data_IF_131648437707
#
_entry.id   IF_131648437707
#
_cell.length_a   1.000
_cell.length_b   1.000
_cell.length_c   1.000
_cell.angle_alpha   90.00
_cell.angle_beta   90.00
_cell.angle_gamma   90.00
#
_symmetry.space_group_name_H-M   'P 1'
#
loop_
_entity.id
_entity.type
_entity.pdbx_description
1 polymer ?
#
# COMPACT_ATOMS: atom_id res chain seq x y z
N UNK A 1 43.09 33.44 7.69
CA UNK A 1 44.39 32.65 6.81
C UNK A 1 44.00 31.67 6.30
N UNK A 2 43.16 31.52 5.22
CA UNK A 2 43.73 30.81 4.40
C UNK A 2 44.74 30.04 4.18
N UNK A 3 44.46 28.49 3.85
CA UNK A 3 45.07 28.48 2.39
C UNK A 3 44.32 27.15 2.09
N UNK A 4 44.02 27.48 0.30
CA UNK A 4 43.78 27.11 -0.40
C UNK A 4 44.15 25.91 -1.32
N UNK A 5 43.72 25.26 -2.59
CA UNK A 5 44.20 24.46 -3.41
C UNK A 5 44.54 23.10 -3.18
N UNK A 6 44.20 21.28 -4.23
CA UNK A 6 43.92 21.84 -5.19
C UNK A 6 43.24 20.29 -5.49
N UNK A 7 42.18 20.47 -6.50
CA UNK A 7 41.49 19.35 -6.90
C UNK A 7 42.94 18.53 -7.67
N UNK A 8 42.77 17.23 -8.35
CA UNK A 8 42.69 16.82 -9.55
C UNK A 8 42.15 15.44 -9.60
N UNK A 9 41.62 15.52 -10.46
CA UNK A 9 40.66 14.47 -11.71
C UNK A 9 40.42 13.09 -12.06
N UNK A 10 39.71 12.96 -12.37
CA UNK A 10 38.69 11.28 -12.72
C UNK A 10 39.87 10.10 -13.30
N UNK A 11 39.83 9.18 -12.97
CA UNK A 11 40.02 8.28 -13.62
C UNK A 11 39.21 7.56 -14.34
N UNK A 12 38.92 7.76 -16.24
CA UNK A 12 38.83 6.98 -17.09
C UNK A 12 39.55 5.30 -17.54
N UNK A 13 39.04 3.98 -16.69
CA UNK A 13 39.67 3.57 -17.42
C UNK A 13 39.15 2.53 -18.93
N UNK A 14 40.24 2.69 -19.69
CA UNK A 14 39.69 2.45 -21.06
C UNK A 14 40.48 0.99 -21.52
N UNK A 15 39.61 -0.37 -22.04
CA UNK A 15 40.01 -1.32 -22.65
C UNK A 15 41.17 -1.39 -23.02
N UNK A 16 42.05 -2.66 -23.11
CA UNK A 16 42.97 -3.22 -23.91
C UNK A 16 43.24 -4.54 -24.32
N UNK A 17 43.18 -5.39 -25.24
CA UNK A 17 42.71 -6.61 -25.73
C UNK A 17 43.39 -7.96 -25.66
N UNK A 18 42.99 -9.07 -25.78
CA UNK A 18 43.20 -10.32 -26.31
C UNK A 18 43.97 -11.73 -25.61
N UNK A 19 43.12 -12.40 -25.61
CA UNK A 19 43.31 -13.72 -25.56
C UNK A 19 41.97 -14.54 -25.96
N UNK A 20 41.85 -15.46 -27.43
CA UNK A 20 40.94 -16.00 -27.35
C UNK A 20 41.45 -17.67 -27.18
N UNK A 21 40.74 -18.61 -27.25
CA UNK A 21 39.49 -19.16 -26.48
C UNK A 21 39.51 -20.46 -26.25
N UNK A 22 39.36 -21.32 -24.78
CA UNK A 22 38.83 -22.84 -24.55
C UNK A 22 37.22 -22.96 -24.47
N UNK A 23 37.57 -24.56 -24.86
CA UNK A 23 36.33 -24.93 -25.39
C UNK A 23 35.51 -25.34 -24.28
N UNK A 24 33.85 -24.84 -24.23
CA UNK A 24 33.12 -25.18 -23.10
C UNK A 24 32.12 -26.47 -23.27
N UNK A 25 31.97 -27.05 -22.07
CA UNK A 25 31.11 -28.26 -22.45
C UNK A 25 29.32 -28.20 -23.00
N UNK A 26 29.28 -28.89 -23.88
CA UNK A 26 27.76 -28.57 -24.10
C UNK A 26 26.38 -28.37 -23.05
N UNK A 27 25.94 -27.50 -22.57
CA UNK A 27 24.97 -27.06 -21.42
C UNK A 27 24.06 -27.08 -22.15
N UNK A 28 22.59 -28.34 -21.78
CA UNK A 28 21.27 -27.92 -21.99
C UNK A 28 20.74 -26.85 -22.41
N UNK A 29 19.71 -27.01 -23.10
CA UNK A 29 19.26 -25.55 -23.55
C UNK A 29 17.74 -25.39 -22.33
N UNK A 30 18.14 -24.14 -21.05
CA UNK A 30 16.90 -24.42 -20.54
C UNK A 30 16.18 -23.49 -21.12
N UNK A 31 14.79 -24.15 -21.27
CA UNK A 31 14.01 -23.24 -21.89
C UNK A 31 13.31 -22.08 -20.85
N UNK A 32 12.81 -20.74 -21.57
CA UNK A 32 12.81 -20.49 -20.69
C UNK A 32 11.54 -20.06 -19.53
N UNK A 33 11.75 -20.46 -18.26
CA UNK A 33 10.52 -20.36 -17.45
C UNK A 33 9.00 -19.76 -17.30
N UNK A 34 8.38 -20.27 -17.35
CA UNK A 34 6.87 -19.53 -16.88
C UNK A 34 7.13 -18.80 -16.09
N UNK A 35 6.61 -17.70 -16.16
CA UNK A 35 6.43 -16.51 -14.38
C UNK A 35 5.73 -16.94 -13.68
N UNK A 36 5.58 -18.17 -13.98
CA UNK A 36 4.48 -19.29 -12.96
C UNK A 36 5.88 -20.22 -12.10
N UNK A 37 6.78 -20.61 -12.50
CA UNK A 37 7.59 -21.64 -11.95
C UNK A 37 8.12 -20.92 -10.57
N UNK A 38 7.90 -21.75 -9.62
CA UNK A 38 8.57 -21.34 -8.65
C UNK A 38 7.81 -20.87 -7.10
N UNK A 39 6.79 -20.79 -7.43
CA UNK A 39 5.81 -20.23 -6.45
C UNK A 39 4.94 -21.12 -5.64
N UNK A 40 6.07 -21.22 -3.99
CA UNK A 40 4.87 -21.54 -3.55
C UNK A 40 3.54 -20.83 -3.22
N UNK A 41 2.20 -21.49 -2.94
CA UNK A 41 1.16 -21.16 -2.38
C UNK A 41 1.62 -19.82 -1.54
N UNK A 42 2.53 -19.49 -0.96
CA UNK A 42 2.67 -18.89 0.17
C UNK A 42 1.33 -19.05 1.24
N UNK A 43 0.74 -19.94 1.25
CA UNK A 43 -0.25 -20.90 2.94
C UNK A 43 0.16 -21.49 3.09
N UNK A 44 -0.16 -21.71 4.21
CA UNK A 44 0.04 -22.86 5.63
C UNK A 44 -1.66 -22.94 5.90
N UNK A 45 -2.20 -23.59 5.45
CA UNK A 45 -3.59 -23.95 6.36
C UNK A 45 -3.13 -24.77 7.51
N UNK A 46 -3.93 -24.19 8.58
CA UNK A 46 -4.17 -24.77 10.67
C UNK A 46 -5.54 -24.82 10.63
N UNK A 47 -5.79 -26.09 10.94
CA UNK A 47 -7.39 -25.98 12.01
C UNK A 47 -7.07 -25.75 13.19
N UNK A 48 -7.44 -24.29 13.62
CA UNK A 48 -7.48 -23.66 14.97
C UNK A 48 -8.63 -24.83 16.09
N UNK A 49 -7.42 -24.86 17.21
CA UNK A 49 -8.08 -25.99 18.36
C UNK A 49 -9.10 -24.46 19.35
N UNK A 50 -10.15 -24.16 18.52
CA UNK A 50 -11.20 -23.78 19.54
C UNK A 50 -11.26 -24.44 20.72
N UNK A 51 -11.57 -24.00 22.24
CA UNK A 51 -11.87 -24.48 23.51
C UNK A 51 -13.70 -24.71 23.13
N UNK A 52 -14.50 -24.57 22.31
CA UNK A 52 -15.70 -24.66 21.73
C UNK A 52 -15.90 -25.48 20.51
N UNK A 53 -16.30 -26.70 21.11
CA UNK A 53 -16.21 -27.64 19.75
C UNK A 53 -17.05 -27.08 18.35
N UNK A 54 -18.38 -25.85 18.75
CA UNK A 54 -19.13 -25.60 17.39
C UNK A 54 -18.56 -24.54 16.91
N UNK A 55 -17.18 -24.17 17.11
CA UNK A 55 -16.34 -22.69 16.16
C UNK A 55 -15.53 -23.01 15.50
N UNK A 56 -15.28 -23.81 15.48
CA UNK A 56 -14.01 -24.54 14.33
C UNK A 56 -13.92 -23.45 13.35
N UNK A 57 -12.98 -22.63 12.84
CA UNK A 57 -12.61 -21.76 11.67
C UNK A 57 -11.03 -22.41 11.51
N UNK A 58 -10.85 -22.22 10.29
CA UNK A 58 -9.33 -22.05 9.72
C UNK A 58 -8.69 -21.13 10.10
N UNK A 59 -7.20 -21.10 10.29
CA UNK A 59 -6.15 -19.85 10.44
C UNK A 59 -5.31 -20.00 8.69
N UNK A 60 -5.49 -19.28 7.70
CA UNK A 60 -4.96 -19.35 6.87
C UNK A 60 -3.39 -18.19 7.22
N UNK A 61 -2.02 -18.77 7.17
CA UNK A 61 -0.87 -17.76 7.42
C UNK A 61 -0.08 -17.20 6.13
N UNK A 62 -0.12 -16.40 5.61
CA UNK A 62 0.20 -15.67 4.54
C UNK A 62 1.95 -14.97 4.49
N UNK A 63 2.42 -15.88 3.68
CA UNK A 63 4.03 -15.25 3.28
C UNK A 63 4.22 -14.39 2.67
N UNK A 64 4.67 -12.96 3.41
CA UNK A 64 4.83 -12.15 2.73
C UNK A 64 6.10 -11.95 1.50
N UNK A 65 6.32 -11.08 0.54
CA UNK A 65 7.50 -11.10 -0.58
C UNK A 65 8.00 -9.40 -0.29
N UNK A 66 9.14 -9.63 -0.55
CA UNK A 66 9.80 -8.54 -0.36
C UNK A 66 9.61 -7.46 -1.72
N UNK A 67 9.44 -6.50 -1.79
CA UNK A 67 9.04 -5.57 -2.91
C UNK A 67 9.56 -4.28 -2.55
N UNK A 68 10.14 -3.71 -3.93
CA UNK A 68 10.97 -2.40 -3.97
C UNK A 68 10.10 -1.05 -3.78
N UNK A 69 9.49 -0.57 -2.81
CA UNK A 69 8.59 0.72 -2.74
C UNK A 69 9.14 1.96 -3.45
N UNK A 70 9.18 2.23 -4.57
CA UNK A 70 9.00 3.62 -5.77
C UNK A 70 10.34 2.99 -6.62
N UNK A 71 10.28 1.83 -6.58
CA UNK A 71 11.25 1.85 -7.84
C UNK A 71 12.58 1.41 -7.29
N UNK A 72 13.94 0.77 -8.29
CA UNK A 72 14.97 0.17 -8.12
C UNK A 72 15.73 0.61 -7.17
N UNK A 73 15.80 1.79 -6.66
CA UNK A 73 16.57 2.39 -5.52
C UNK A 73 16.14 2.79 -4.55
N UNK A 74 14.69 1.86 -4.27
CA UNK A 74 13.62 2.53 -2.87
C UNK A 74 13.69 1.37 -2.09
N UNK A 75 13.30 1.68 -0.89
CA UNK A 75 13.06 1.39 0.41
C UNK A 75 12.23 -0.54 0.10
N UNK A 76 12.72 -1.14 0.83
CA UNK A 76 12.28 -2.71 0.67
C UNK A 76 11.03 -2.78 1.53
N UNK A 77 10.05 -3.41 1.15
CA UNK A 77 8.79 -3.45 1.93
C UNK A 77 8.47 -5.07 1.82
N UNK A 78 7.50 -5.16 2.94
CA UNK A 78 6.98 -6.58 2.86
C UNK A 78 5.72 -6.61 2.48
N UNK A 79 5.40 -7.38 1.52
CA UNK A 79 3.94 -6.91 0.56
C UNK A 79 2.98 -8.53 1.03
N UNK A 80 1.85 -8.25 1.97
CA UNK A 80 1.40 -9.50 2.05
C UNK A 80 -0.56 -9.52 1.57
N UNK A 81 -0.37 -8.17 0.61
CA UNK A 81 -2.00 -8.53 -0.28
C UNK A 81 -1.15 -7.47 -1.15
N UNK A 82 -1.61 -7.41 -2.05
CA UNK A 82 -2.48 -8.46 -3.30
C UNK A 82 -1.49 -9.89 -3.02
N UNK A 83 -2.08 -11.21 -2.74
CA UNK A 83 -1.15 -12.48 -3.55
C UNK A 83 -2.20 -13.18 -4.07
N UNK A 84 -1.65 -14.38 -4.90
CA UNK A 84 -2.41 -15.86 -5.07
C UNK A 84 -3.12 -16.41 -4.25
N UNK A 85 -2.74 -16.32 -3.50
CA UNK A 85 -3.98 -16.97 -2.51
C UNK A 85 -5.20 -16.43 -1.94
N UNK A 86 -4.10 -14.88 -1.56
CA UNK A 86 -5.66 -14.16 -1.12
C UNK A 86 -5.56 -12.78 -1.74
N UNK A 87 -6.32 -12.22 -2.20
CA UNK A 87 -6.63 -10.50 -2.94
C UNK A 87 -7.26 -10.11 -1.86
N UNK A 88 -8.13 -10.15 -1.33
CA UNK A 88 -8.48 -9.07 -0.22
C UNK A 88 -9.45 -9.95 0.97
N UNK A 89 -8.97 -9.17 2.27
CA UNK A 89 -9.89 -9.33 3.24
C UNK A 89 -10.72 -8.61 4.04
N UNK A 90 -12.08 -8.83 3.47
CA UNK A 90 -13.14 -7.74 3.42
C UNK A 90 -12.68 -6.92 2.00
N UNK A 91 -12.63 -6.09 2.46
CA UNK A 91 -12.26 -4.47 1.20
C UNK A 91 -10.77 -4.35 1.30
N UNK A 92 -10.17 -5.24 2.17
CA UNK A 92 -8.46 -4.92 2.40
C UNK A 92 -8.13 -5.28 1.41
N UNK A 93 -7.64 -4.62 0.09
CA UNK A 93 -6.59 -5.31 -1.06
C UNK A 93 -5.20 -5.25 -1.33
N UNK A 94 -4.92 -4.31 -0.58
CA UNK A 94 -3.12 -4.33 -0.33
C UNK A 94 -2.88 -3.80 1.01
N UNK A 95 -1.69 -4.49 1.55
CA UNK A 95 -1.12 -4.56 2.69
C UNK A 95 0.14 -4.62 2.48
N UNK A 96 1.15 -3.63 2.73
CA UNK A 96 2.68 -3.51 2.83
C UNK A 96 3.34 -3.19 4.04
N UNK A 97 4.17 -3.96 4.82
CA UNK A 97 4.53 -3.74 6.05
C UNK A 97 6.11 -3.30 5.85
N UNK A 98 6.57 -2.04 6.47
CA UNK A 98 7.64 -1.85 6.35
C UNK A 98 9.00 -1.60 7.97
N UNK A 99 10.19 -1.68 7.66
CA UNK A 99 10.76 -1.27 8.63
C UNK A 99 10.35 -2.41 10.07
N UNK A 100 11.15 -2.33 11.12
CA UNK A 100 11.88 -0.81 11.81
C UNK A 100 12.88 -0.73 11.18
N UNK A 101 13.42 0.16 9.93
CA UNK A 101 14.37 0.38 9.40
C UNK A 101 15.21 1.61 9.48
N UNK A 102 16.73 1.71 9.93
CA UNK A 102 17.46 2.96 10.23
C UNK A 102 17.23 3.40 8.21
N UNK A 103 17.13 4.70 8.46
CA UNK A 103 16.31 5.48 7.33
C UNK A 103 17.59 6.88 7.32
N UNK A 104 18.24 7.21 8.45
CA UNK A 104 19.52 8.30 8.29
C UNK A 104 20.19 8.03 7.16
N UNK A 105 20.72 7.12 6.62
CA UNK A 105 21.18 7.03 5.74
C UNK A 105 21.31 6.83 3.94
N UNK A 106 19.64 6.18 3.64
CA UNK A 106 18.92 5.92 2.64
C UNK A 106 17.71 7.24 2.23
N UNK A 107 17.65 7.99 3.65
CA UNK A 107 16.73 8.95 3.27
C UNK A 107 15.30 8.55 3.57
N UNK A 108 15.23 7.49 3.30
CA UNK A 108 13.78 6.73 4.07
C UNK A 108 12.42 6.76 2.57
N UNK A 109 11.67 6.94 3.18
CA UNK A 109 10.53 6.41 1.88
C UNK A 109 10.55 7.86 1.20
N UNK A 110 10.38 7.57 -0.15
CA UNK A 110 10.63 8.68 -0.87
C UNK A 110 9.66 8.16 -2.45
N UNK A 111 8.42 8.67 -2.22
CA UNK A 111 7.68 8.01 -3.35
C UNK A 111 6.83 9.41 -3.94
N UNK A 112 7.01 9.33 -5.31
CA UNK A 112 6.82 11.22 -5.98
C UNK A 112 5.33 11.03 -6.15
N UNK A 113 5.05 11.75 -6.70
CA UNK A 113 4.18 12.19 -7.13
C UNK A 113 3.43 11.10 -8.22
N UNK A 114 2.21 10.51 -7.79
CA UNK A 114 1.16 9.17 -8.06
C UNK A 114 0.53 8.95 -8.07
N UNK A 115 -0.67 8.46 -8.86
CA UNK A 115 -2.29 8.90 -8.96
C UNK A 115 -2.74 7.40 -8.02
N UNK A 116 -4.09 7.78 -7.43
CA UNK A 116 -4.68 6.78 -7.00
C UNK A 116 -6.31 7.02 -7.38
N UNK A 117 -7.14 5.93 -7.92
CA UNK A 117 -8.48 5.90 -8.28
C UNK A 117 -8.95 4.68 -7.40
N UNK A 118 -10.41 4.65 -7.09
CA UNK A 118 -11.50 3.88 -7.06
C UNK A 118 -11.18 2.88 -5.48
N UNK A 119 -10.14 3.60 -4.88
CA UNK A 119 -9.65 3.21 -3.12
C UNK A 119 -9.89 3.86 -2.13
N UNK A 120 -9.51 3.72 -1.33
CA UNK A 120 -8.95 4.58 0.07
C UNK A 120 -7.43 3.90 0.55
N UNK A 121 -6.72 4.87 0.35
CA UNK A 121 -5.23 4.89 0.91
C UNK A 121 -5.12 4.65 2.85
N UNK A 122 -4.43 4.04 3.14
CA UNK A 122 -4.68 4.14 4.96
C UNK A 122 -3.25 3.89 5.28
N UNK A 123 -2.23 4.55 6.00
CA UNK A 123 -1.33 4.72 6.79
C UNK A 123 -0.93 5.09 8.17
N UNK A 124 -0.51 3.68 8.83
CA UNK A 124 -0.23 3.15 10.29
C UNK A 124 1.27 3.23 10.77
N UNK A 125 1.67 4.21 11.27
CA UNK A 125 2.89 4.42 11.93
C UNK A 125 3.25 3.20 13.07
N UNK A 126 4.40 2.68 13.67
CA UNK A 126 4.80 2.38 14.99
C UNK A 126 5.96 3.45 15.09
N UNK A 127 6.62 3.82 13.78
CA UNK A 127 7.68 4.88 14.82
C UNK A 127 8.00 5.30 12.99
N UNK A 128 8.43 6.75 13.24
CA UNK A 128 8.89 7.64 12.13
C UNK A 128 8.29 8.60 12.18
N UNK A 129 8.24 9.19 10.70
CA UNK A 129 7.08 10.20 9.99
C UNK A 129 7.29 10.46 9.08
N UNK A 130 6.24 10.30 7.95
CA UNK A 130 5.84 10.59 6.47
C UNK A 130 5.30 12.10 6.71
N UNK A 131 5.81 12.80 5.44
CA UNK A 131 4.84 13.66 5.55
C UNK A 131 4.22 13.38 3.57
N UNK A 132 2.98 13.53 3.44
CA UNK A 132 1.91 13.45 2.63
C UNK A 132 1.34 14.86 2.19
N UNK A 133 1.70 14.67 0.85
CA UNK A 133 0.89 16.25 -0.02
C UNK A 133 0.52 15.36 -1.07
N UNK A 134 -0.88 16.00 -1.51
CA UNK A 134 -1.99 15.89 -2.74
C UNK A 134 -2.39 16.99 -3.49
N UNK A 135 -2.94 15.81 -4.42
CA UNK A 135 -3.90 17.55 -5.91
C UNK A 135 -5.14 17.56 -5.35
N UNK A 136 -6.20 17.05 -4.27
CA UNK A 136 -6.83 18.06 -3.71
C UNK A 136 -6.86 19.41 -2.17
N UNK A 137 -5.32 19.44 -2.53
CA UNK A 137 -4.65 20.58 -1.69
C UNK A 137 -4.63 20.15 -0.22
N UNK A 138 -4.41 18.98 0.24
CA UNK A 138 -4.38 18.34 1.44
C UNK A 138 -2.83 18.25 1.44
N UNK A 139 -2.49 18.67 3.04
CA UNK A 139 -1.26 18.22 3.51
C UNK A 139 -0.92 17.72 4.51
N UNK A 140 -0.65 16.56 5.02
CA UNK A 140 -0.55 16.02 6.46
C UNK A 140 0.88 15.33 6.71
N UNK A 141 1.04 15.55 7.75
CA UNK A 141 2.51 14.42 8.49
C UNK A 141 1.80 13.20 9.47
N UNK A 142 1.87 12.05 8.45
CA UNK A 142 1.41 10.75 9.52
C UNK A 142 2.70 10.52 10.11
N UNK A 143 2.17 10.13 11.71
CA UNK A 143 2.62 9.97 12.76
C UNK A 143 2.40 8.59 13.52
N UNK A 144 3.10 8.14 14.68
CA UNK A 144 3.40 6.88 15.22
C UNK A 144 1.64 6.72 15.63
N UNK A 145 0.89 5.78 15.56
CA UNK A 145 -0.73 5.82 16.29
C UNK A 145 -1.80 6.87 16.25
N UNK A 146 -1.18 7.27 14.61
CA UNK A 146 -2.20 7.90 13.76
C UNK A 146 -2.39 7.34 12.76
N UNK A 147 -3.62 7.43 12.55
CA UNK A 147 -4.75 6.98 11.22
C UNK A 147 -4.69 8.12 9.92
N UNK A 148 -3.45 8.21 8.24
CA UNK A 148 -4.26 8.93 7.94
C UNK A 148 -4.76 7.94 6.96
N UNK A 149 -5.93 8.50 6.64
CA UNK A 149 -7.07 7.80 5.48
C UNK A 149 -7.17 8.92 4.36
N UNK A 150 -6.31 8.41 2.84
CA UNK A 150 -6.57 8.99 1.87
C UNK A 150 -7.90 8.31 1.37
N UNK A 151 -9.26 8.81 1.14
CA UNK A 151 -10.14 8.96 0.33
C UNK A 151 -9.71 9.49 -1.51
N UNK A 152 -9.31 8.08 -2.19
CA UNK A 152 -9.00 8.89 -3.96
C UNK A 152 -10.22 9.17 -4.93
N UNK A 153 -11.34 8.37 -4.22
CA UNK A 153 -12.43 8.48 -4.99
C UNK A 153 -12.24 8.53 -6.65
N UNK A 154 -12.51 9.86 -7.34
CA UNK A 154 -12.85 10.21 -8.80
C UNK A 154 -11.56 10.17 -8.80
N UNK A 155 -10.55 10.00 -8.32
CA UNK A 155 -9.24 10.22 -9.17
C UNK A 155 -8.32 11.83 -7.84
N UNK A 156 -6.91 11.16 -7.47
CA UNK A 156 -6.00 11.99 -6.79
C UNK A 156 -4.89 11.68 -7.24
N UNK A 157 -3.65 12.58 -7.34
CA UNK A 157 -2.41 12.41 -6.93
C UNK A 157 -1.67 12.94 -5.94
N UNK A 158 -0.67 11.82 -5.10
CA UNK A 158 -0.17 12.79 -4.18
C UNK A 158 1.24 11.58 -4.38
N UNK A 159 2.05 12.45 -3.04
CA UNK A 159 3.39 11.92 -2.91
C UNK A 159 3.67 11.90 -1.36
N UNK A 160 4.29 10.84 -0.63
CA UNK A 160 4.81 10.48 0.28
C UNK A 160 6.24 10.64 0.86
N UNK A 161 6.83 10.90 1.40
CA UNK A 161 8.15 11.37 1.58
C UNK A 161 8.42 11.35 3.41
N UNK A 162 9.63 10.26 3.63
CA UNK A 162 9.99 10.69 5.19
C UNK A 162 10.18 12.13 5.51
N UNK A 163 9.93 12.38 6.82
CA UNK A 163 10.12 13.56 7.07
C UNK A 163 11.65 13.74 7.54
N UNK A 164 12.15 14.81 7.23
CA UNK A 164 13.24 15.31 7.26
C UNK A 164 14.10 14.52 8.94
N UNK A 165 13.94 14.51 9.52
CA UNK A 165 13.75 14.17 11.08
C UNK A 165 13.77 12.70 11.04
N UNK A 166 13.22 12.17 10.23
CA UNK A 166 13.13 10.35 10.84
C UNK A 166 14.47 9.85 10.46
N UNK A 167 15.05 8.79 11.71
CA UNK A 167 16.21 8.41 11.60
C UNK A 167 15.77 6.80 11.31
N UNK A 168 14.78 6.40 11.97
CA UNK A 168 13.76 5.22 11.75
C UNK A 168 12.62 4.90 11.45
N UNK A 169 11.79 4.32 10.37
CA UNK A 169 10.69 4.21 9.86
C UNK A 169 10.32 2.76 10.15
N UNK A 170 9.11 2.50 10.79
CA UNK A 170 8.44 1.61 10.84
C UNK A 170 6.78 1.69 10.61
N UNK A 171 6.51 1.05 10.12
CA UNK A 171 4.73 0.82 9.67
C UNK A 171 4.10 0.50 8.72
N UNK A 172 2.95 0.31 7.97
CA UNK A 172 2.06 -0.45 7.38
C UNK A 172 1.21 1.15 6.63
N UNK A 173 1.24 0.28 5.02
CA UNK A 173 0.20 1.30 4.12
C UNK A 173 -0.81 0.07 3.72
N UNK A 174 -1.64 0.56 3.62
CA UNK A 174 -3.18 -0.41 3.32
C UNK A 174 -3.76 0.32 2.65
N UNK A 175 -4.51 -0.42 1.44
CA UNK A 175 -5.61 -0.15 1.07
C UNK A 175 -7.17 -0.77 0.84
N UNK A 176 -7.85 -0.05 0.77
CA UNK A 176 -9.26 -0.62 0.74
C UNK A 176 -9.96 -0.27 -0.31
N UNK A 177 -10.69 -1.16 -1.17
CA UNK A 177 -11.50 -0.95 -2.25
C UNK A 177 -12.60 -0.45 -2.15
N UNK A 178 -12.87 0.75 -2.88
CA UNK A 178 -14.59 1.24 -2.51
C UNK A 178 -15.35 0.51 -3.37
N UNK A 179 -16.62 -0.11 -1.85
CA UNK A 179 -17.83 -0.58 -3.09
C UNK A 179 -17.81 0.04 -3.97
N UNK A 180 -18.80 -0.15 -5.36
CA UNK A 180 -19.22 0.29 -6.66
C UNK A 180 -19.66 1.73 -6.70
N UNK A 181 -20.87 1.69 -5.51
CA UNK A 181 -21.56 3.19 -5.23
C UNK A 181 -20.48 4.23 -4.40
N UNK A 182 -19.35 4.11 -4.41
CA UNK A 182 -18.47 5.15 -3.74
C UNK A 182 -17.49 5.32 -4.94
N UNK A 183 -17.46 4.65 -5.32
CA UNK A 183 -16.18 4.64 -6.03
C UNK A 183 -15.81 6.18 -6.29
N UNK A 184 -16.72 6.95 -7.11
CA UNK A 184 -16.44 8.44 -7.16
C UNK A 184 -16.94 8.77 -6.47
N UNK A 185 -16.62 8.93 -5.61
CA UNK A 185 -16.57 10.09 -4.18
C UNK A 185 -16.03 11.06 -4.69
N UNK A 186 -15.67 12.42 -4.17
CA UNK A 186 -15.00 13.41 -4.05
C UNK A 186 -13.56 13.10 -3.49
N UNK A 187 -12.55 13.10 -3.77
CA UNK A 187 -11.18 12.87 -3.00
C UNK A 187 -11.29 13.72 -1.51
N UNK A 188 -11.03 12.89 -0.17
CA UNK A 188 -10.66 13.43 0.77
C UNK A 188 -9.33 12.97 1.57
N UNK A 189 -9.23 14.17 2.73
CA UNK A 189 -7.78 13.69 3.41
C UNK A 189 -8.28 13.52 4.68
N UNK A 190 -8.79 11.91 5.76
CA UNK A 190 -8.89 12.32 7.15
C UNK A 190 -7.61 11.56 8.53
N UNK A 191 -7.76 12.07 9.22
CA UNK A 191 -6.63 11.98 10.22
C UNK A 191 -7.51 11.99 11.45
N UNK A 192 -6.79 10.95 12.24
CA UNK A 192 -7.32 10.49 13.42
C UNK A 192 -6.38 9.62 14.23
N UNK A 193 -6.02 10.35 15.90
CA UNK A 193 -5.47 9.22 16.61
C UNK A 193 -6.22 8.88 17.92
N UNK A 194 -6.75 7.87 18.12
CA UNK A 194 -7.50 7.26 18.76
C UNK A 194 -6.95 7.19 20.39
N UNK A 195 -7.71 6.99 21.17
CA UNK A 195 -7.07 6.51 22.30
C UNK A 195 -7.04 5.53 22.84
N UNK A 196 -5.64 5.45 23.53
CA UNK A 196 -5.28 3.97 24.02
C UNK A 196 -6.19 2.88 24.83
N UNK A 197 -6.83 1.87 24.70
CA UNK A 197 -7.71 1.07 25.56
C UNK A 197 -6.74 -0.30 26.36
N UNK A 198 -6.39 -0.20 27.70
CA UNK A 198 -5.80 -1.27 28.10
C UNK A 198 -6.59 -1.73 28.75
N UNK A 199 -6.64 -3.21 28.76
CA UNK A 199 -7.14 -4.50 29.43
C UNK A 199 -5.51 -5.26 29.72
N UNK A 200 -6.36 -6.38 30.52
CA UNK A 200 -5.01 -7.03 30.94
C UNK A 200 -3.95 -8.15 30.29
N UNK A 201 -3.47 -7.81 30.21
CA UNK A 201 -1.96 -8.06 29.61
C UNK A 201 -2.14 -7.27 27.90
N UNK A 202 -2.59 -6.27 27.91
CA UNK A 202 -2.44 -5.87 26.68
C UNK A 202 -2.91 -4.19 26.53
N UNK A 203 -2.27 -3.27 25.63
CA UNK A 203 -3.00 -2.13 25.24
C UNK A 203 -3.12 -1.95 23.55
N UNK A 204 -4.29 -1.26 23.05
CA UNK A 204 -5.13 -1.22 22.23
C UNK A 204 -5.26 -0.10 21.69
N UNK A 205 -5.41 0.39 20.24
CA UNK A 205 -5.77 1.37 19.70
C UNK A 205 -6.72 1.08 18.52
N UNK A 206 -7.98 1.72 18.57
CA UNK A 206 -8.46 1.19 17.15
C UNK A 206 -9.31 2.53 15.97
N UNK A 207 -8.47 1.92 15.24
CA UNK A 207 -8.21 3.17 14.26
C UNK A 207 -9.00 3.54 13.21
N UNK A 208 -10.09 2.85 12.76
CA UNK A 208 -10.96 2.56 11.78
C UNK A 208 -11.63 1.30 12.70
N UNK A 209 -13.59 1.13 12.37
CA UNK A 209 -14.87 1.25 13.07
C UNK A 209 -14.51 0.92 14.09
N UNK A 210 -15.70 -0.25 14.95
CA UNK A 210 -15.48 -0.45 16.10
C UNK A 210 -15.14 -1.45 16.48
N UNK A 211 -14.73 -1.50 17.95
CA UNK A 211 -13.83 -3.01 18.58
C UNK A 211 -13.90 -2.43 20.17
N UNK A 212 -13.49 -3.28 20.74
CA UNK A 212 -13.61 -2.91 22.58
C UNK A 212 -14.41 -2.32 22.34
N UNK A 213 -15.17 -1.81 21.93
CA UNK A 213 -16.54 -0.72 23.17
C UNK A 213 -16.28 0.87 22.20
N UNK A 214 -14.69 0.91 21.33
CA UNK A 214 -14.53 2.04 21.24
C UNK A 214 -15.00 2.02 19.22
N UNK A 215 -15.43 3.60 18.94
CA UNK A 215 -15.57 3.39 17.49
C UNK A 215 -14.78 4.72 16.94
N UNK A 216 -14.07 4.24 15.85
CA UNK A 216 -13.37 5.59 15.15
C UNK A 216 -14.10 6.41 14.89
N UNK A 217 -13.77 7.51 14.46
CA UNK A 217 -14.78 9.05 14.07
C UNK A 217 -14.66 8.73 12.60
N UNK A 218 -13.50 8.42 12.14
CA UNK A 218 -12.81 8.16 10.60
C UNK A 218 -13.70 7.38 9.56
N UNK A 219 -14.63 7.92 9.00
CA UNK A 219 -16.00 7.38 7.62
C UNK A 219 -15.04 6.46 6.83
N UNK A 220 -15.85 5.45 6.24
CA UNK A 220 -15.08 4.10 5.42
C UNK A 220 -16.68 3.50 4.98
N UNK A 221 -16.66 3.40 3.57
CA UNK A 221 -17.86 3.44 2.95
C UNK A 221 -18.35 2.02 2.42
N UNK A 222 -17.53 1.19 3.56
CA UNK A 222 -18.33 -0.11 4.50
C UNK A 222 -17.63 -0.41 5.53
N UNK A 223 -18.41 -1.30 6.49
CA UNK A 223 -17.46 -1.50 7.41
C UNK A 223 -16.27 -2.23 7.54
N UNK A 224 -15.47 -1.65 8.22
CA UNK A 224 -14.17 -1.78 8.35
C UNK A 224 -13.44 -1.85 9.45
N UNK A 225 -12.45 -3.02 10.31
CA UNK A 225 -11.56 -2.82 11.35
C UNK A 225 -10.73 -2.35 11.52
N UNK A 226 -9.70 -1.59 11.97
CA UNK A 226 -8.40 -1.58 11.84
C UNK A 226 -7.61 -1.04 13.17
N UNK A 227 -7.14 -1.95 14.05
CA UNK A 227 -6.57 -1.68 15.47
C UNK A 227 -5.10 -2.26 15.40
N UNK A 228 -4.29 -1.29 16.03
CA UNK A 228 -3.32 -1.42 17.05
C UNK A 228 -3.22 -2.53 17.92
N UNK A 229 -3.03 -3.72 18.18
CA UNK A 229 -2.38 -4.06 19.71
C UNK A 229 -1.19 -4.03 19.94
N UNK A 230 -0.88 -4.05 20.99
CA UNK A 230 0.32 -4.53 22.02
C UNK A 230 0.00 -5.58 23.45
N UNK A 231 0.92 -6.32 22.91
CA UNK A 231 -0.15 -7.58 23.48
C UNK A 231 1.66 -7.64 24.90
N UNK A 232 1.94 -7.59 26.42
CA UNK A 232 2.92 -8.06 26.98
C UNK A 232 2.97 -9.50 26.62
N UNK A 233 4.38 -9.56 26.95
CA UNK A 233 5.08 -11.42 27.21
C UNK A 233 4.57 -12.37 28.00
N UNK A 234 3.81 -13.18 27.37
CA UNK A 234 2.93 -14.27 27.74
C UNK A 234 1.44 -13.96 27.74
N UNK A 235 0.86 -12.51 27.75
CA UNK A 235 -0.09 -12.43 27.99
C UNK A 235 -1.36 -13.34 26.71
N UNK A 236 -2.32 -13.82 26.99
CA UNK A 236 -3.48 -13.63 26.29
C UNK A 236 -4.46 -13.00 26.02
N UNK A 237 -4.80 -12.70 24.77
CA UNK A 237 -6.61 -11.86 24.99
C UNK A 237 -7.63 -12.48 24.17
N UNK A 238 -8.72 -12.49 24.39
CA UNK A 238 -9.87 -12.73 23.45
C UNK A 238 -10.41 -11.14 23.28
N UNK A 239 -10.95 -11.41 21.75
CA UNK A 239 -11.07 -9.93 21.09
C UNK A 239 -12.15 -10.72 20.21
N UNK A 240 -13.51 -9.91 20.63
CA UNK A 240 -14.91 -10.07 20.09
C UNK A 240 -14.76 -9.81 18.57
N UNK A 241 -15.05 -9.93 17.87
CA UNK A 241 -15.03 -9.51 16.18
C UNK A 241 -16.38 -9.80 15.74
N UNK A 242 -16.96 -8.87 14.37
CA UNK A 242 -18.20 -9.22 13.87
C UNK A 242 -18.02 -10.39 12.94
N UNK A 243 -18.91 -11.76 12.69
CA UNK A 243 -19.49 -12.70 12.74
C UNK A 243 -18.84 -12.53 11.07
N UNK A 244 -19.71 -11.81 10.46
CA UNK A 244 -19.80 -11.23 8.94
C UNK A 244 -18.03 -10.41 8.52
N UNK A 245 -17.11 -10.65 9.29
CA UNK A 245 -15.85 -9.84 8.36
C UNK A 245 -14.93 -11.17 8.40
N UNK A 246 -14.36 -11.12 7.61
CA UNK A 246 -13.34 -11.64 7.29
C UNK A 246 -12.19 -10.76 8.05
N UNK A 247 -11.17 -11.62 8.81
CA UNK A 247 -9.73 -10.70 9.56
C UNK A 247 -8.72 -11.30 9.35
N UNK A 248 -7.61 -10.29 9.59
CA UNK A 248 -6.17 -10.35 8.94
C UNK A 248 -5.57 -9.82 10.43
N UNK A 249 -4.07 -10.59 10.88
CA UNK A 249 -3.46 -10.11 11.93
C UNK A 249 -1.89 -10.45 10.99
N UNK A 250 -1.67 -8.55 11.29
CA UNK A 250 -0.20 -8.81 10.47
C UNK A 250 1.00 -8.92 12.09
N UNK A 251 1.50 -9.65 12.54
CA UNK A 251 2.86 -10.03 13.24
C UNK A 251 3.82 -9.15 13.39
N UNK A 252 4.29 -7.64 14.11
CA UNK A 252 4.71 -6.54 13.47
C UNK A 252 6.56 -6.85 13.79
N UNK A 253 6.25 -6.78 15.05
CA UNK A 253 8.06 -7.14 16.16
C UNK A 253 8.21 -9.13 16.73
N UNK A 254 7.10 -9.35 16.27
CA UNK A 254 7.11 -10.47 16.56
C UNK A 254 6.77 -11.71 16.44
N UNK A 255 6.33 -13.38 16.90
CA UNK A 255 5.48 -14.11 16.13
C UNK A 255 4.34 -13.83 17.33
N UNK A 256 3.31 -14.20 16.84
CA UNK A 256 1.97 -13.97 17.62
C UNK A 256 1.21 -15.26 17.06
N UNK A 257 0.47 -16.05 18.31
CA UNK A 257 -0.32 -17.19 18.23
C UNK A 257 -1.95 -16.61 17.63
N UNK A 258 -2.47 -16.99 16.47
CA UNK A 258 -3.71 -16.54 16.38
C UNK A 258 -4.60 -17.70 16.74
N UNK A 259 -5.30 -17.93 17.46
CA UNK A 259 -6.68 -19.35 17.61
C UNK A 259 -5.59 -20.64 17.51
N UNK A 260 -4.14 -20.15 18.34
CA UNK A 260 -3.35 -21.16 18.30
C UNK A 260 -2.31 -21.68 17.54
N UNK A 261 -2.23 -21.01 16.76
CA UNK A 261 -1.71 -20.74 15.26
C UNK A 261 -0.55 -20.00 14.62
N UNK A 262 0.92 -20.24 15.14
CA UNK A 262 2.04 -18.87 14.88
C UNK A 262 1.79 -18.50 13.85
N UNK A 263 1.52 -16.88 14.23
CA UNK A 263 1.77 -16.21 12.58
C UNK A 263 3.29 -15.21 12.95
N UNK A 264 4.31 -16.07 11.98
CA UNK A 264 5.97 -15.22 12.38
C UNK A 264 5.77 -13.84 12.00
N UNK A 265 6.76 -13.32 12.55
CA UNK A 265 6.97 -11.73 12.26
C UNK A 265 6.71 -11.43 10.53
N UNK A 266 6.46 -10.43 10.29
CA UNK A 266 5.70 -9.72 9.22
C UNK A 266 4.82 -10.71 8.29
N UNK A 267 4.68 -11.67 8.65
CA UNK A 267 3.33 -12.51 8.33
C UNK A 267 1.97 -11.82 8.49
N UNK A 268 1.21 -12.48 7.80
CA UNK A 268 -0.56 -12.25 7.50
C UNK A 268 -1.54 -13.44 8.24
N UNK A 269 -1.66 -13.28 9.09
CA UNK A 269 -2.58 -14.86 9.58
C UNK A 269 -4.12 -13.92 8.97
N UNK A 270 -4.76 -14.95 8.44
CA UNK A 270 -6.19 -14.95 8.14
C UNK A 270 -7.31 -15.68 8.77
N UNK A 271 -8.38 -14.71 8.63
CA UNK A 271 -9.69 -16.25 9.36
C UNK A 271 -10.43 -15.44 8.49
N UNK A 272 -11.10 -16.25 8.26
CA UNK A 272 -12.74 -16.16 7.20
C UNK A 272 -13.89 -15.69 7.92
N UNK A 273 -14.73 -15.26 7.30
CA UNK A 273 -16.13 -15.45 8.56
C UNK A 273 -16.87 -16.38 9.67
N UNK A 274 -17.56 -16.02 10.14
CA UNK A 274 -18.48 -17.00 10.72
C UNK A 274 -17.49 -16.99 12.20
N UNK A 275 -16.32 -16.48 12.50
CA UNK A 275 -15.28 -16.38 14.00
C UNK A 275 -15.92 -15.35 14.23
N UNK A 276 -16.38 -15.44 15.65
CA UNK A 276 -16.62 -14.62 16.98
C UNK A 276 -16.10 -14.21 17.88
N UNK A 277 -15.10 -14.90 17.73
CA UNK A 277 -13.99 -14.34 18.68
C UNK A 277 -12.44 -14.67 18.08
N UNK A 278 -11.54 -13.81 18.45
CA UNK A 278 -10.19 -14.60 18.07
C UNK A 278 -9.51 -14.23 19.23
N UNK A 279 -8.43 -15.47 19.23
CA UNK A 279 -7.77 -15.30 20.44
C UNK A 279 -6.16 -14.98 19.71
N UNK A 280 -5.46 -14.25 20.64
CA UNK A 280 -4.29 -13.67 20.43
C UNK A 280 -3.12 -14.17 21.56
N UNK A 281 -2.01 -14.55 21.53
CA UNK A 281 -0.94 -15.06 22.29
C UNK A 281 0.21 -14.75 21.77
N UNK A 282 0.67 -13.84 22.70
CA UNK A 282 2.16 -13.32 23.09
C UNK A 282 2.95 -14.63 23.69
N UNK A 283 3.86 -15.03 23.26
CA UNK A 283 4.59 -16.41 24.13
C UNK A 283 5.49 -15.24 24.81
N UNK A 284 5.47 -16.56 26.41
CA UNK A 284 6.22 -15.40 27.52
C UNK A 284 7.51 -15.13 27.23
N UNK A 285 8.53 -14.49 27.69
CA UNK A 285 9.91 -13.91 27.80
C UNK A 285 10.23 -14.56 29.25
N UNK A 286 11.41 -14.73 29.30
CA UNK A 286 12.64 -14.77 30.12
C UNK A 286 13.07 -13.48 30.52
N UNK A 287 13.30 -12.53 29.59
CA UNK A 287 13.62 -10.99 29.41
C UNK A 287 12.79 -10.39 30.15
N UNK A 288 12.94 -9.81 31.05
CA UNK A 288 12.11 -8.83 32.48
C UNK A 288 11.96 -7.47 31.30
N UNK A 289 12.96 -7.43 30.40
CA UNK A 289 12.71 -6.04 29.29
C UNK A 289 12.31 -5.91 28.33
N UNK A 290 11.95 -7.38 28.18
CA UNK A 290 11.13 -8.15 26.56
C UNK A 290 10.23 -6.64 26.46
N UNK A 291 10.27 -6.31 25.42
CA UNK A 291 9.08 -5.44 24.36
C UNK A 291 8.07 -6.10 24.57
N UNK A 292 6.87 -5.17 24.25
CA UNK A 292 5.73 -5.93 24.02
C UNK A 292 5.45 -6.59 22.17
N UNK A 293 4.55 -7.43 22.29
CA UNK A 293 4.60 -7.98 21.09
C UNK A 293 3.46 -6.79 19.87
N UNK A 294 3.53 -6.55 19.27
CA UNK A 294 2.88 -5.45 18.67
C UNK A 294 1.86 -6.13 17.59
N UNK A 295 1.32 -5.79 17.40
CA UNK A 295 0.31 -6.59 15.91
C UNK A 295 -0.91 -5.74 15.49
N UNK A 296 -1.45 -5.79 13.91
CA UNK A 296 -2.31 -5.03 13.41
C UNK A 296 -3.19 -5.74 12.87
N UNK A 297 -4.81 -5.66 13.71
CA UNK A 297 -5.50 -6.21 13.39
C UNK A 297 -6.57 -5.49 12.07
N UNK A 298 -6.44 -6.28 11.31
CA UNK A 298 -7.25 -5.22 10.15
C UNK A 298 -8.98 -6.58 9.55
N UNK A 299 -9.82 -6.09 9.61
CA UNK A 299 -10.95 -6.94 9.22
C UNK A 299 -12.04 -5.97 8.66
N UNK A 300 -13.44 -6.56 8.49
CA UNK A 300 -13.81 -5.86 6.88
C UNK A 300 -15.14 -7.04 6.31
N UNK A 301 -16.50 -6.83 6.34
CA UNK A 301 -17.35 -7.03 5.62
C UNK A 301 -16.96 -7.50 4.12
N UNK A 302 -16.81 -8.31 3.78
CA UNK A 302 -16.79 -9.37 2.43
C UNK A 302 -17.04 -8.47 1.16
N UNK A 303 -16.43 -7.63 0.57
CA UNK A 303 -16.71 -6.38 -0.33
C UNK A 303 -17.76 -7.14 -1.30
N UNK A 304 -18.08 -8.46 -1.58
CA UNK A 304 -19.47 -9.25 -2.81
C UNK A 304 -18.97 -9.23 -3.77
N UNK A 305 -17.94 -7.77 -4.13
CA UNK A 305 -17.78 -6.96 -5.88
C UNK A 305 -16.53 -7.99 -6.77
N UNK A 306 -16.50 -8.07 -7.56
CA UNK A 306 -15.13 -8.70 -8.48
C UNK A 306 -14.74 -6.98 -8.49
N UNK A 307 -13.02 -6.92 -8.70
CA UNK A 307 -12.52 -5.89 -8.80
C UNK A 307 -10.99 -6.40 -9.84
N UNK A 308 -11.02 -5.33 -10.13
CA UNK A 308 -9.64 -5.41 -11.05
C UNK A 308 -8.88 -4.01 -10.60
N UNK A 309 -7.16 -4.68 -10.22
CA UNK A 309 -6.37 -4.18 -9.51
C UNK A 309 -5.11 -3.96 -10.46
N UNK A 310 -4.83 -2.76 -10.98
CA UNK A 310 -3.55 -2.64 -11.76
C UNK A 310 -2.91 -1.27 -11.36
N UNK A 311 -1.42 -1.79 -10.82
CA UNK A 311 -0.76 -0.49 -10.65
C UNK A 311 -1.32 0.81 -9.23
N UNK A 312 -2.09 1.13 -9.68
CA UNK A 312 -2.36 2.03 -8.54
C UNK A 312 -4.03 2.36 -8.41
N UNK A 313 -4.87 1.61 -9.78
CA UNK A 313 -5.98 1.26 -9.98
C UNK A 313 -6.72 0.67 -9.35
N UNK A 314 -8.13 0.96 -9.04
CA UNK A 314 -8.93 -0.06 -8.67
C UNK A 314 -10.10 0.03 -9.18
N UNK A 315 -10.49 -0.80 -10.34
CA UNK A 315 -11.44 -0.64 -11.14
C UNK A 315 -12.48 -2.03 -10.97
N UNK A 316 -13.39 -1.90 -12.12
CA UNK A 316 -14.09 -2.86 -12.53
C UNK A 316 -13.90 -3.84 -13.81
N UNK A 317 -13.00 -2.97 -14.86
CA UNK A 317 -12.73 -3.19 -15.96
C UNK A 317 -11.40 -3.04 -16.37
N UNK A 318 -11.40 -3.73 -17.81
CA UNK A 318 -9.70 -3.55 -17.94
C UNK A 318 -9.69 -1.73 -18.97
N UNK A 319 -11.11 -1.76 -19.68
CA UNK A 319 -11.41 -0.48 -20.36
C UNK A 319 -11.63 0.81 -19.22
N UNK A 320 -11.79 0.74 -18.18
CA UNK A 320 -11.42 1.54 -17.24
C UNK A 320 -10.55 1.77 -16.81
N UNK A 321 -9.75 0.54 -16.06
CA UNK A 321 -8.29 0.83 -15.88
C UNK A 321 -7.04 1.43 -17.26
N UNK A 322 -7.24 1.40 -18.42
CA UNK A 322 -7.04 1.69 -19.58
C UNK A 322 -7.02 2.96 -19.61
N UNK A 323 -8.53 3.27 -19.05
CA UNK A 323 -8.58 5.13 -19.29
C UNK A 323 -8.45 6.13 -18.39
N UNK A 324 -8.24 5.18 -17.00
CA UNK A 324 -7.89 6.32 -16.53
C UNK A 324 -6.01 6.39 -16.08
N UNK A 325 -5.84 5.21 -16.79
CA UNK A 325 -4.13 5.50 -17.12
C UNK A 325 -4.08 6.43 -18.36
N UNK A 326 -4.67 6.49 -19.00
CA UNK A 326 -4.75 7.55 -19.98
C UNK A 326 -4.72 8.80 -19.89
N UNK A 327 -5.96 8.96 -19.29
CA UNK A 327 -6.27 10.49 -18.52
C UNK A 327 -5.12 10.96 -17.37
N UNK A 328 -4.49 9.86 -16.53
CA UNK A 328 -3.01 10.29 -15.87
C UNK A 328 -1.84 10.78 -16.67
N UNK A 329 -1.57 9.80 -18.03
CA UNK A 329 -0.58 9.92 -18.55
C UNK A 329 -0.95 11.39 -19.00
N UNK A 330 -2.05 11.85 -19.60
CA UNK A 330 -1.98 12.94 -21.13
C UNK A 330 -2.06 14.58 -19.67
N UNK A 331 -2.45 14.13 -18.51
CA UNK A 331 -2.35 15.37 -17.66
C UNK A 331 -1.08 15.39 -16.86
N UNK A 332 -0.26 14.29 -16.54
CA UNK A 332 1.11 14.44 -16.59
C UNK A 332 2.02 15.08 -17.63
N UNK A 333 1.45 14.36 -18.72
CA UNK A 333 1.78 14.83 -19.86
C UNK A 333 3.24 14.46 -20.50
N UNK A 334 3.33 12.55 -19.98
CA UNK A 334 4.00 11.92 -20.53
C UNK A 334 3.17 11.62 -21.77
N UNK A 335 1.87 11.51 -21.87
CA UNK A 335 1.25 11.11 -23.36
C UNK A 335 0.42 12.40 -23.86
N UNK A 336 0.57 12.41 -25.10
CA UNK A 336 -0.23 13.34 -26.08
C UNK A 336 -1.52 13.38 -25.88
N UNK A 337 -2.27 14.57 -25.69
CA UNK A 337 -3.89 14.57 -25.51
C UNK A 337 -4.41 13.78 -26.98
N UNK A 338 -5.33 13.10 -27.06
CA UNK A 338 -6.61 12.73 -28.05
C UNK A 338 -7.62 13.45 -27.70
N UNK A 339 -8.47 13.19 -28.83
CA UNK A 339 -10.04 13.48 -29.19
C UNK A 339 -10.50 12.86 -27.86
N UNK A 340 -10.36 12.26 -26.97
CA UNK A 340 -11.31 12.08 -25.62
C UNK A 340 -10.85 12.99 -24.41
N UNK A 341 -10.03 13.79 -24.64
CA UNK A 341 -9.59 15.09 -23.65
C UNK A 341 -9.85 16.01 -24.05
N UNK A 342 -10.80 17.42 -22.90
CA UNK A 342 -10.40 18.44 -23.08
C UNK A 342 -9.03 18.80 -23.58
N UNK A 343 -7.89 17.96 -23.09
CA UNK A 343 -6.15 18.90 -23.33
C UNK A 343 -6.21 18.98 -24.85
N UNK A 344 -6.81 18.24 -26.01
CA UNK A 344 -6.64 18.23 -27.40
C UNK A 344 -7.05 19.34 -27.91
N UNK A 345 -7.91 20.48 -27.30
CA UNK A 345 -8.35 21.84 -27.70
C UNK A 345 -7.10 22.47 -27.27
N UNK A 346 -6.56 22.63 -25.90
CA UNK A 346 -5.32 23.59 -25.77
C UNK A 346 -4.12 23.06 -25.73
N UNK A 347 -3.88 21.84 -26.63
CA UNK A 347 -2.83 21.96 -26.35
C UNK A 347 -2.25 21.29 -28.06
N UNK A 348 -0.83 22.07 -28.58
CA UNK A 348 -0.92 22.11 -30.26
C UNK A 348 -1.07 20.33 -30.82
N UNK A 349 -1.86 20.47 -32.20
CA UNK A 349 -1.97 19.39 -33.02
C UNK A 349 -0.98 19.27 -34.14
N UNK A 350 0.55 18.44 -32.80
CA UNK A 350 1.33 18.01 -33.62
C UNK A 350 1.83 16.72 -33.29
N UNK A 351 1.02 16.03 -31.92
CA UNK A 351 0.84 14.66 -31.24
C UNK A 351 2.54 14.70 -30.49
N UNK A 352 3.04 15.74 -29.98
CA UNK A 352 4.07 15.62 -29.02
C UNK A 352 2.77 16.08 -27.45
N UNK A 353 3.54 15.58 -26.73
CA UNK A 353 3.10 15.24 -25.49
C UNK A 353 3.64 16.94 -24.90
N UNK A 354 3.01 17.26 -23.58
CA UNK A 354 3.08 18.93 -23.09
C UNK A 354 4.70 18.35 -22.01
N UNK A 355 5.43 17.18 -22.18
CA UNK A 355 6.40 17.18 -21.63
C UNK A 355 6.40 17.33 -20.20
N UNK A 356 5.16 18.19 -19.07
CA UNK A 356 5.35 18.21 -18.37
C UNK A 356 3.68 18.36 -17.75
N UNK A 357 3.16 18.27 -16.16
CA UNK A 357 2.14 18.25 -16.10
C UNK A 357 1.13 19.63 -16.39
N UNK A 358 0.08 19.36 -16.45
CA UNK A 358 -0.78 20.01 -17.15
C UNK A 358 -1.04 21.12 -15.56
N UNK A 359 -0.89 22.53 -15.70
CA UNK A 359 -0.89 23.02 -14.22
C UNK A 359 -1.50 24.59 -14.28
N UNK A 360 -1.49 25.15 -13.76
CA UNK A 360 -1.54 26.87 -13.66
C UNK A 360 -2.67 27.23 -14.39
N UNK A 361 -2.44 28.30 -15.12
CA UNK A 361 -3.51 29.21 -16.29
C UNK A 361 -3.83 27.91 -17.72
N UNK A 362 -3.13 26.75 -17.54
CA UNK A 362 -4.04 26.34 -18.60
C UNK A 362 -4.60 25.12 -17.44
N UNK A 363 -4.69 24.61 -16.53
CA UNK A 363 -5.84 24.07 -15.85
C UNK A 363 -6.77 24.73 -15.72
N UNK A 364 -6.61 26.22 -15.50
CA UNK A 364 -7.66 26.88 -14.92
C UNK A 364 -8.81 27.14 -16.04
N UNK A 365 -8.20 26.99 -17.62
CA UNK A 365 -9.35 27.40 -18.28
C UNK A 365 -9.74 26.16 -19.07
N UNK A 366 -9.37 24.97 -18.33
CA UNK A 366 -10.11 23.66 -18.47
C UNK A 366 -11.24 23.28 -17.23
N UNK A 367 -11.19 23.66 -15.91
CA UNK A 367 -11.54 23.02 -15.04
C UNK A 367 -13.11 23.36 -15.22
N UNK A 368 -13.68 22.46 -14.93
CA UNK A 368 -15.25 22.03 -14.95
C UNK A 368 -15.76 21.70 -16.64
N UNK A 369 -14.47 21.42 -17.03
CA UNK A 369 -15.04 20.71 -18.66
C UNK A 369 -15.09 19.41 -18.47
N UNK A 370 -15.18 18.45 -18.97
CA UNK A 370 -15.51 16.89 -19.03
C UNK A 370 -14.62 16.71 -20.35
N UNK A 371 -14.18 15.11 -19.93
CA UNK A 371 -13.63 13.51 -21.12
C UNK A 371 -15.18 13.31 -21.37
N UNK A 372 -14.71 13.00 -22.80
CA UNK A 372 -15.70 12.45 -23.98
C UNK A 372 -16.78 11.17 -23.36
N UNK A 373 -16.48 10.90 -21.75
CA UNK A 373 -17.12 9.42 -21.25
C UNK A 373 -17.65 10.24 -20.09
N UNK A 374 -17.79 11.76 -20.46
CA UNK A 374 -18.50 12.61 -19.01
C UNK A 374 -18.15 12.53 -18.04
N UNK A 375 -16.62 12.10 -17.35
CA UNK A 375 -15.97 12.30 -16.49
C UNK A 375 -15.53 13.89 -16.37
N UNK A 376 -15.41 14.68 -14.94
CA UNK A 376 -14.59 16.02 -14.65
C UNK A 376 -13.22 15.86 -14.92
N UNK A 377 -12.86 16.49 -15.85
CA UNK A 377 -11.60 17.25 -15.86
C UNK A 377 -11.20 18.65 -14.87
N UNK A 378 -10.12 18.25 -13.92
CA UNK A 378 -9.70 17.21 -14.43
C UNK A 378 -9.40 16.06 -13.76
N UNK A 379 -8.99 14.74 -13.88
CA UNK A 379 -9.58 13.98 -13.30
C UNK A 379 -8.34 13.69 -11.78
N UNK A 380 -6.96 13.89 -11.94
CA UNK A 380 -5.90 13.87 -11.35
C UNK A 380 -5.33 15.02 -10.67
N UNK A 381 -5.98 16.21 -10.77
CA UNK A 381 -5.56 17.46 -9.95
C UNK A 381 -4.72 18.18 -10.56
N UNK A 382 -4.67 19.65 -10.08
CA UNK A 382 -3.35 20.12 -9.53
C UNK A 382 -2.41 19.38 -8.89
N UNK A 383 -1.41 20.17 -8.66
CA UNK A 383 -0.04 19.40 -7.55
C UNK A 383 0.37 21.01 -7.11
N UNK A 384 0.76 21.36 -5.75
CA UNK A 384 1.61 21.96 -5.66
C UNK A 384 3.19 22.29 -6.11
N UNK A 385 3.35 23.09 -6.20
CA UNK A 385 4.80 23.72 -7.39
C UNK A 385 5.81 23.56 -6.44
N UNK A 386 7.21 23.10 -7.03
CA UNK A 386 8.37 23.03 -6.70
C UNK A 386 8.13 21.87 -5.88
N UNK A 387 7.36 20.21 -6.03
CA UNK A 387 7.44 19.11 -5.56
C UNK A 387 8.10 18.30 -6.79
N UNK A 388 8.43 17.41 -6.47
CA UNK A 388 8.99 16.06 -7.12
C UNK A 388 8.54 15.87 -8.46
N UNK A 389 8.84 15.50 -9.63
CA UNK A 389 8.02 15.53 -10.97
C UNK A 389 7.35 14.22 -10.71
N UNK A 390 6.53 13.89 -11.45
CA UNK A 390 5.72 12.67 -11.62
C UNK A 390 6.03 11.52 -11.99
N UNK A 391 5.71 10.22 -11.30
CA UNK A 391 5.72 9.00 -12.31
C UNK A 391 5.23 8.44 -13.32
N UNK A 392 5.48 8.04 -14.62
CA UNK A 392 4.61 7.37 -15.37
C UNK A 392 4.10 6.25 -14.94
N UNK A 393 2.82 6.11 -15.72
CA UNK A 393 2.34 4.87 -15.38
C UNK A 393 2.88 3.78 -16.12
N UNK A 394 3.29 2.45 -15.76
CA UNK A 394 3.71 1.07 -16.11
C UNK A 394 2.82 1.26 -17.72
N UNK A 395 3.20 0.49 -18.76
CA UNK A 395 2.35 0.26 -20.10
C UNK A 395 1.23 -1.10 -19.53
N UNK A 396 0.38 -0.91 -19.91
CA UNK A 396 -0.85 -1.74 -19.78
C UNK A 396 -0.13 -3.11 -20.47
N UNK A 397 -0.77 -4.30 -19.64
CA UNK A 397 -0.11 -5.67 -20.07
C UNK A 397 -1.16 -5.88 -21.61
N UNK A 398 -0.63 -6.24 -22.46
CA UNK A 398 -0.84 -6.97 -24.13
C UNK A 398 -2.11 -7.69 -23.94
N UNK A 399 -2.67 -8.37 -22.38
CA UNK A 399 -3.44 -9.37 -21.94
C UNK A 399 -4.40 -8.77 -21.70
N UNK A 400 -5.69 -8.66 -21.15
CA UNK A 400 -6.82 -8.79 -20.76
C UNK A 400 -6.81 -8.95 -19.22
N UNK A 401 -6.85 -7.80 -18.59
CA UNK A 401 -6.44 -8.06 -16.63
C UNK A 401 -7.82 -8.49 -16.35
N UNK A 402 -7.96 -9.44 -15.71
CA UNK A 402 -8.74 -10.39 -14.57
C UNK A 402 -9.31 -10.00 -13.57
N UNK A 403 -10.31 -10.04 -13.04
CA UNK A 403 -11.13 -9.50 -12.21
C UNK A 403 -10.71 -10.54 -11.26
N UNK A 404 -10.56 -10.10 -9.72
CA UNK A 404 -10.49 -10.64 -8.17
C UNK A 404 -11.74 -10.31 -7.54
N UNK A 405 -12.14 -11.28 -6.82
CA UNK A 405 -12.88 -11.51 -5.55
C UNK A 405 -12.88 -12.47 -4.54
#
# INVERSE_FOLDING_TARGET
MSNTEKDPQETVCKNGPGAAPTAEPEGEQLRPARFTDGLSSGVQEHSAASPDEDAAHTVEVLEPRAVPLGGPRAMTVQRSLPQRARSLIGAWCFLDFYGPDDVSATGGMAVPRHPHTGLATVSWLFEGRIDHIDSAGNWATVRPGAVNLMNAGTGITHSEYSSQDTTVLHGAQLWYAFPDHARFSAPSLDAHRPDPITGEGYTAKVFLGSLLGQTSPVHTHLPLTGAEFRLRPGSTVQIEVPADHEHGVLAVNGPVHLDGVEVGQAHLGYVGTGAQTLTLTADPSEDPDAEDVIVLLIGGEPLGEQIIMWWNFVGRSHEEIATWRAAYQQEMGFEPADDATPLRSALPDDGTSAGAPVTGERLEGLVGTEYADGRSFPQFGDFPPDQPAPIPAPTLPNTRMRPRG
#
